data_IF_258295564579
#
_entry.id   IF_258295564579
#
_cell.length_a   1.000
_cell.length_b   1.000
_cell.length_c   1.000
_cell.angle_alpha   90.00
_cell.angle_beta   90.00
_cell.angle_gamma   90.00
#
_symmetry.space_group_name_H-M   'P 1'
#
loop_
_entity.id
_entity.type
_entity.pdbx_description
1 polymer ?
#
# COMPACT_ATOMS: atom_id res chain seq x y z
N UNK A 1 -20.27 -14.37 -9.95
CA UNK A 1 -19.60 -13.13 -9.69
C UNK A 1 -18.37 -13.02 -8.77
N UNK A 2 -16.94 -13.02 -9.04
CA UNK A 2 -16.04 -12.90 -8.34
C UNK A 2 -16.25 -11.70 -7.23
N UNK A 3 -16.40 -12.08 -5.69
CA UNK A 3 -16.27 -11.00 -4.64
C UNK A 3 -15.24 -9.71 -5.44
N UNK A 4 -15.26 -8.81 -4.88
CA UNK A 4 -14.67 -7.68 -5.01
C UNK A 4 -14.27 -6.67 -3.88
N UNK A 5 -13.14 -6.57 -2.89
CA UNK A 5 -13.44 -6.15 -1.68
C UNK A 5 -13.71 -4.35 -1.92
N UNK A 6 -13.05 -3.80 -3.05
CA UNK A 6 -12.99 -2.49 -2.82
C UNK A 6 -14.41 -1.91 -3.02
N UNK A 7 -15.89 -2.80 -3.08
CA UNK A 7 -16.99 -2.72 -3.71
C UNK A 7 -17.60 -2.14 -2.14
N UNK A 8 -17.13 -2.67 -1.03
CA UNK A 8 -17.13 -2.63 -0.06
C UNK A 8 -16.71 -1.46 1.37
N UNK A 9 -15.58 -0.93 0.47
CA UNK A 9 -14.91 0.63 0.72
C UNK A 9 -15.93 1.53 0.57
N UNK A 10 -15.86 2.37 2.18
CA UNK A 10 -16.68 3.35 2.25
C UNK A 10 -16.05 4.68 2.13
N UNK A 11 -15.81 5.43 1.11
CA UNK A 11 -14.96 6.54 0.52
C UNK A 11 -15.43 8.17 1.50
N UNK A 12 -13.92 8.40 1.48
CA UNK A 12 -13.82 9.24 2.48
C UNK A 12 -13.11 10.73 1.64
N UNK A 13 -12.95 11.96 1.91
CA UNK A 13 -12.40 12.34 1.00
C UNK A 13 -11.23 12.90 1.78
N UNK A 14 -9.99 12.81 1.19
CA UNK A 14 -8.98 13.02 1.85
C UNK A 14 -8.21 14.70 1.96
N UNK A 15 -7.67 14.82 2.81
CA UNK A 15 -6.63 16.43 2.80
C UNK A 15 -5.46 15.63 2.23
N UNK A 16 -5.18 16.37 1.19
CA UNK A 16 -4.08 16.10 1.02
C UNK A 16 -3.51 17.96 0.47
N UNK A 17 -2.28 18.37 1.42
CA UNK A 17 -1.48 19.52 1.36
C UNK A 17 0.51 18.91 0.74
N UNK A 18 0.86 19.89 1.20
CA UNK A 18 2.32 19.88 0.38
C UNK A 18 3.06 18.88 1.34
N UNK A 19 2.77 19.03 2.67
CA UNK A 19 3.34 17.79 3.49
C UNK A 19 3.33 16.61 3.53
N UNK A 20 2.16 15.76 3.11
CA UNK A 20 1.51 14.58 2.79
C UNK A 20 2.16 14.48 1.59
N UNK A 21 2.33 15.15 0.52
CA UNK A 21 3.20 14.56 -0.57
C UNK A 21 4.64 14.27 -0.33
N UNK A 22 5.59 15.51 0.65
CA UNK A 22 6.52 15.18 0.69
C UNK A 22 6.61 14.08 1.68
N UNK A 23 5.74 13.83 2.50
CA UNK A 23 6.19 12.41 3.17
C UNK A 23 5.92 11.46 2.59
N UNK A 24 5.09 11.55 1.12
CA UNK A 24 5.21 10.05 0.05
C UNK A 24 6.86 10.18 -0.03
N UNK A 25 6.72 11.81 -0.72
CA UNK A 25 8.20 11.43 -1.55
C UNK A 25 9.23 10.93 -0.75
N UNK A 26 9.20 11.50 0.68
CA UNK A 26 10.54 10.94 1.62
C UNK A 26 10.02 9.13 1.72
N UNK A 27 9.06 8.56 2.29
CA UNK A 27 8.88 7.13 2.31
C UNK A 27 9.12 6.68 0.30
N UNK A 28 9.01 6.65 -0.71
CA UNK A 28 9.12 6.69 -1.60
C UNK A 28 11.26 6.60 -1.48
N UNK A 29 11.35 7.34 -1.42
CA UNK A 29 13.35 7.60 -1.22
C UNK A 29 13.57 6.64 -0.24
N UNK A 30 13.21 6.03 0.58
CA UNK A 30 13.61 5.44 1.68
C UNK A 30 13.68 3.82 1.11
N UNK A 31 14.87 3.15 1.53
CA UNK A 31 14.68 1.93 1.89
C UNK A 31 13.66 1.16 2.06
N UNK A 32 13.02 0.33 1.75
CA UNK A 32 12.07 -0.59 2.04
C UNK A 32 12.09 -2.20 2.54
N UNK A 33 11.27 -2.60 3.35
CA UNK A 33 10.91 -4.27 3.98
C UNK A 33 12.25 -4.68 4.52
N UNK A 34 12.72 -2.99 5.34
CA UNK A 34 14.29 -3.40 6.14
C UNK A 34 14.10 -4.96 6.95
N UNK A 35 12.82 -4.75 7.70
CA UNK A 35 12.65 -6.02 8.51
C UNK A 35 12.20 -7.53 8.23
N UNK A 36 12.42 -7.48 6.60
CA UNK A 36 12.13 -8.36 5.73
C UNK A 36 13.12 -9.94 6.13
N UNK A 37 12.36 -10.83 7.29
CA UNK A 37 13.82 -12.04 7.49
C UNK A 37 13.92 -12.80 6.48
N UNK A 38 14.40 -13.98 6.77
CA UNK A 38 15.15 -14.88 5.71
C UNK A 38 16.60 -14.57 5.51
N UNK A 39 17.45 -15.49 4.98
CA UNK A 39 18.72 -15.78 4.46
C UNK A 39 18.51 -15.40 3.08
N UNK A 40 19.28 -14.44 1.96
CA UNK A 40 18.83 -14.31 0.68
C UNK A 40 17.79 -13.63 0.58
N UNK A 41 17.21 -13.18 1.44
CA UNK A 41 15.77 -12.41 1.06
C UNK A 41 15.65 -11.34 -0.35
N UNK A 42 17.53 -10.58 -0.35
CA UNK A 42 18.05 -9.34 -1.23
C UNK A 42 16.52 -9.56 -2.62
N UNK A 43 16.65 -10.41 -2.98
CA UNK A 43 15.78 -10.36 -4.61
C UNK A 43 14.35 -10.36 -3.96
N UNK A 44 14.04 -10.89 -3.35
CA UNK A 44 12.70 -11.20 -2.49
C UNK A 44 12.14 -8.87 -2.01
N UNK A 45 13.17 -8.84 -1.79
CA UNK A 45 13.10 -7.24 -0.92
C UNK A 45 13.35 -6.70 -2.10
N UNK A 46 13.69 -6.45 -3.19
CA UNK A 46 14.31 -5.67 -4.36
C UNK A 46 12.70 -5.75 -4.95
N UNK A 47 12.17 -7.19 -5.28
CA UNK A 47 11.12 -7.29 -6.12
C UNK A 47 9.75 -6.24 -5.55
N UNK A 48 9.22 -6.91 -3.65
CA UNK A 48 8.66 -6.23 -3.03
C UNK A 48 8.59 -4.80 -3.24
N UNK A 49 9.65 -4.05 -2.84
CA UNK A 49 10.20 -2.66 -2.82
C UNK A 49 10.02 -2.38 -4.17
N UNK A 50 10.26 -2.73 -5.33
CA UNK A 50 9.46 -2.18 -6.98
C UNK A 50 8.07 -1.95 -6.54
N UNK A 51 7.45 -3.15 -6.33
CA UNK A 51 5.70 -2.59 -6.28
C UNK A 51 5.61 -1.67 -5.59
N UNK A 52 5.88 -1.78 -4.51
CA UNK A 52 5.70 -0.36 -3.11
C UNK A 52 6.11 0.99 -3.92
N UNK A 53 7.27 0.99 -4.57
CA UNK A 53 7.74 2.07 -5.41
C UNK A 53 7.07 2.73 -6.28
N UNK A 54 6.41 1.72 -7.11
CA UNK A 54 5.37 2.45 -8.41
C UNK A 54 3.75 2.19 -8.01
N UNK A 55 3.49 1.81 -6.42
CA UNK A 55 2.27 2.20 -6.18
C UNK A 55 2.48 3.64 -5.54
N UNK A 56 3.00 4.22 -4.91
CA UNK A 56 3.92 5.40 -4.04
C UNK A 56 3.94 6.40 -5.32
N UNK A 57 4.65 5.84 -6.36
CA UNK A 57 4.88 7.00 -7.79
C UNK A 57 3.60 7.35 -8.12
N UNK A 58 2.82 6.37 -8.18
CA UNK A 58 1.00 6.60 -8.84
C UNK A 58 0.59 7.85 -7.38
N UNK A 59 0.81 7.63 -6.52
CA UNK A 59 -0.01 7.88 -5.19
C UNK A 59 0.44 9.54 -5.50
N UNK A 60 1.72 9.90 -4.99
CA UNK A 60 2.24 11.02 -5.38
C UNK A 60 1.45 11.97 -6.78
N UNK A 61 1.44 11.46 -7.99
CA UNK A 61 1.20 12.01 -9.15
C UNK A 61 -0.36 12.02 -8.86
N UNK A 62 -1.16 11.70 -8.26
CA UNK A 62 -2.42 11.02 -8.66
C UNK A 62 -3.05 11.81 -7.71
N UNK A 63 -2.87 11.68 -6.32
CA UNK A 63 -3.92 12.08 -4.87
C UNK A 63 -3.96 12.80 -4.86
N UNK A 64 -3.79 14.25 -5.59
CA UNK A 64 -3.88 15.80 -4.89
C UNK A 64 -5.20 15.75 -6.01
N UNK A 65 -4.83 15.78 -7.37
CA UNK A 65 -6.01 15.16 -8.68
C UNK A 65 -7.56 14.40 -8.01
N UNK A 66 -7.05 13.60 -7.26
CA UNK A 66 -8.31 12.21 -6.42
C UNK A 66 -8.02 12.51 -5.01
N UNK A 67 -8.19 13.48 -4.25
CA UNK A 67 -8.61 12.98 -2.47
C UNK A 67 -9.21 12.07 -2.32
N UNK A 68 -9.51 10.81 -2.41
CA UNK A 68 -10.39 10.09 -2.52
C UNK A 68 -9.58 8.79 -1.82
N UNK A 69 -10.29 8.34 -0.27
CA UNK A 69 -9.64 7.35 0.18
C UNK A 69 -10.17 5.49 -0.27
N UNK A 70 -11.33 5.61 -1.11
CA UNK A 70 -11.46 4.81 -1.94
C UNK A 70 -10.67 4.91 -4.01
N UNK A 71 -10.59 6.20 -4.24
CA UNK A 71 -9.18 5.53 -5.23
C UNK A 71 -8.04 5.71 -4.64
N UNK A 72 -7.02 5.82 -3.62
CA UNK A 72 -6.14 5.27 -2.93
C UNK A 72 -6.05 3.76 -2.82
N UNK A 73 -6.94 3.45 -2.20
CA UNK A 73 -7.22 2.14 -1.84
C UNK A 73 -7.31 1.02 -3.42
N UNK A 74 -8.25 1.34 -3.74
CA UNK A 74 -8.10 1.23 -5.52
C UNK A 74 -6.43 0.92 -6.17
N UNK A 75 -5.72 1.84 -5.63
CA UNK A 75 -4.43 1.67 -6.23
C UNK A 75 -3.45 0.79 -5.46
N UNK A 76 -3.60 0.52 -4.66
CA UNK A 76 -3.19 -0.36 -3.22
C UNK A 76 -3.47 -1.73 -3.27
N UNK A 77 -4.88 -2.30 -3.95
CA UNK A 77 -5.70 -3.38 -4.41
C UNK A 77 -4.81 -3.60 -5.32
N UNK A 78 -4.27 -3.03 -6.44
CA UNK A 78 -3.85 -3.50 -7.45
C UNK A 78 -2.07 -4.16 -7.10
N UNK A 79 -1.74 -3.43 -6.27
CA UNK A 79 -0.47 -3.75 -5.63
C UNK A 79 -0.68 -4.97 -5.00
N UNK A 80 -1.44 -5.46 -4.53
CA UNK A 80 -1.28 -6.56 -2.85
C UNK A 80 -2.58 -7.65 -4.21
N UNK A 81 -2.70 -7.30 -5.18
CA UNK A 81 -2.87 -8.91 -6.39
C UNK A 81 -1.25 -9.14 -6.96
N UNK A 82 -0.78 -8.25 -6.86
CA UNK A 82 0.50 -8.52 -7.44
C UNK A 82 1.27 -9.71 -6.43
N UNK A 83 1.32 -9.45 -5.03
CA UNK A 83 2.23 -10.46 -4.01
C UNK A 83 1.09 -11.18 -3.11
N UNK A 84 -0.09 -11.63 -3.79
CA UNK A 84 -1.20 -12.21 -3.23
C UNK A 84 -0.56 -13.61 -2.99
N UNK A 85 0.02 -14.30 -4.23
CA UNK A 85 0.51 -15.67 -3.94
C UNK A 85 2.20 -15.33 -3.48
N UNK A 86 2.69 -14.52 -2.94
CA UNK A 86 3.66 -14.50 -1.90
C UNK A 86 3.58 -15.22 -0.69
N UNK A 87 5.13 -15.89 0.10
CA UNK A 87 4.26 -16.29 1.45
C UNK A 87 4.06 -15.47 1.89
N UNK A 88 4.18 -15.95 3.89
CA UNK A 88 2.87 -15.33 4.94
C UNK A 88 3.99 -13.91 5.05
N UNK A 89 5.68 -14.55 5.53
CA UNK A 89 6.14 -13.36 5.83
C UNK A 89 6.67 -12.09 4.88
N UNK A 90 6.79 -12.74 3.51
CA UNK A 90 6.48 -10.93 2.16
C UNK A 90 5.05 -10.35 2.55
N UNK A 91 4.04 -11.18 3.10
CA UNK A 91 2.64 -10.53 2.61
C UNK A 91 2.49 -10.13 3.89
N UNK A 92 2.89 -10.33 5.13
CA UNK A 92 3.37 -9.32 6.02
C UNK A 92 3.87 -8.01 6.61
N UNK A 93 4.94 -8.24 5.79
CA UNK A 93 5.70 -7.35 5.70
C UNK A 93 5.46 -6.05 4.41
N UNK A 94 4.88 -6.37 3.79
CA UNK A 94 4.25 -6.06 2.44
C UNK A 94 3.19 -4.86 2.79
N UNK A 95 1.98 -5.59 3.77
CA UNK A 95 1.46 -5.38 4.33
C UNK A 95 1.61 -3.76 5.19
N UNK A 96 2.39 -4.35 6.32
CA UNK A 96 3.35 -3.06 7.09
C UNK A 96 3.47 -1.72 6.50
N UNK A 97 4.04 -1.71 5.47
CA UNK A 97 4.70 -0.70 4.42
C UNK A 97 3.39 -0.05 4.21
N UNK A 98 2.23 -0.83 3.94
CA UNK A 98 1.28 -0.27 3.16
C UNK A 98 0.37 0.63 4.13
N UNK A 99 0.34 0.23 5.56
CA UNK A 99 0.02 0.63 6.62
C UNK A 99 0.86 1.83 6.91
N UNK A 100 1.60 2.03 6.81
CA UNK A 100 2.76 3.52 6.62
C UNK A 100 2.41 4.21 6.05
N UNK A 101 1.56 3.80 4.28
CA UNK A 101 1.08 5.10 3.06
C UNK A 101 -0.33 5.35 3.76
N UNK A 102 -0.48 4.29 4.13
CA UNK A 102 -2.15 4.91 4.83
C UNK A 102 -2.31 5.86 6.08
N UNK A 103 -1.35 5.76 7.19
CA UNK A 103 -0.91 6.78 7.44
C UNK A 103 -0.78 8.23 7.44
N UNK A 104 0.29 7.91 6.91
CA UNK A 104 1.15 9.34 5.74
C UNK A 104 -0.54 9.91 5.23
N UNK A 105 -1.59 9.57 4.99
CA UNK A 105 -2.45 9.77 3.91
C UNK A 105 -3.93 9.96 4.69
N UNK A 106 -3.76 9.99 6.05
CA UNK A 106 -4.60 10.23 7.17
C UNK A 106 -5.80 8.99 7.21
N UNK A 107 -5.62 7.48 6.62
CA UNK A 107 -6.66 6.61 6.03
C UNK A 107 -6.49 5.94 7.49
N UNK A 108 -7.81 5.55 8.41
CA UNK A 108 -7.82 4.97 9.68
C UNK A 108 -8.13 3.32 9.29
N UNK A 109 -8.78 3.22 8.20
CA UNK A 109 -8.95 1.96 7.66
C UNK A 109 -9.09 1.47 6.62
N UNK A 110 -8.69 0.28 6.19
CA UNK A 110 -8.97 -0.36 4.57
C UNK A 110 -10.00 -0.80 4.63
N UNK A 111 -11.07 -0.48 5.35
CA UNK A 111 -12.75 -1.43 5.39
C UNK A 111 -12.40 -3.04 4.67
N UNK A 112 -11.70 -3.40 5.43
CA UNK A 112 -11.02 -5.00 5.26
C UNK A 112 -10.59 -5.35 4.35
N UNK A 113 -10.33 -4.32 3.43
CA UNK A 113 -9.20 -4.60 1.85
C UNK A 113 -8.39 -5.62 2.22
N UNK A 114 -6.92 -4.79 3.32
CA UNK A 114 -6.05 -5.49 3.68
C UNK A 114 -6.13 -6.89 4.37
N UNK A 115 -7.06 -6.92 4.92
CA UNK A 115 -7.12 -8.29 5.33
C UNK A 115 -7.80 -9.58 4.80
N UNK A 116 -8.46 -8.97 3.51
CA UNK A 116 -8.65 -10.14 2.55
C UNK A 116 -8.08 -10.07 1.83
N UNK A 117 -6.66 -9.54 1.43
CA UNK A 117 -5.58 -10.21 0.72
C UNK A 117 -4.24 -10.82 1.49
N UNK A 118 -4.00 -9.93 2.67
CA UNK A 118 -2.98 -10.52 3.67
C UNK A 118 -3.56 -11.94 4.57
N UNK A 119 -4.97 -11.84 4.48
CA UNK A 119 -5.18 -12.87 5.38
C UNK A 119 -5.16 -12.56 6.98
N UNK A 120 -6.23 -11.70 7.47
CA UNK A 120 -6.28 -11.75 9.17
C UNK A 120 -5.46 -11.22 9.85
N UNK A 121 -4.53 -10.38 9.87
CA UNK A 121 -3.24 -9.50 10.35
C UNK A 121 -4.48 -9.48 12.03
#
# INVERSE_FOLDING_TARGET
>A
MTYDPITEVEDEALIVDDAVIADLVAFRSAPKLEELPGLGAEPERELLSDILNALVDKLIVGVGENPSKRWVLTQIQSSLRLVEDEDTEARDHFGMEIEEIMDILGIESSDGLLSYYLGGI
#
